data_IF_329970448886
#
_entry.id   IF_329970448886
#
_cell.length_a   1.000
_cell.length_b   1.000
_cell.length_c   1.000
_cell.angle_alpha   90.00
_cell.angle_beta   90.00
_cell.angle_gamma   90.00
#
_symmetry.space_group_name_H-M   'P 1'
#
loop_
_entity.id
_entity.type
_entity.pdbx_description
1 polymer ?
#
# COMPACT_ATOMS: atom_id res chain seq x y z
N UNK A 1 12.51 -12.78 -1.07
CA UNK A 1 11.37 -11.75 -1.29
C UNK A 1 11.16 -10.93 0.25
N UNK A 2 11.20 -9.81 0.58
CA UNK A 2 11.06 -9.28 2.07
C UNK A 2 10.42 -7.92 1.41
N UNK A 3 9.35 -7.76 2.62
CA UNK A 3 8.55 -6.22 3.01
C UNK A 3 8.97 -5.77 4.38
N UNK A 4 9.49 -4.44 4.77
CA UNK A 4 9.68 -3.76 5.85
C UNK A 4 8.48 -2.50 5.50
N UNK A 5 7.71 -2.62 6.64
CA UNK A 5 6.80 -1.63 6.96
C UNK A 5 7.32 -0.25 7.84
N UNK A 6 6.25 0.63 7.00
CA UNK A 6 7.10 2.10 7.30
C UNK A 6 5.49 2.77 8.29
N UNK A 7 4.32 1.89 8.32
CA UNK A 7 3.16 2.33 9.18
C UNK A 7 2.27 2.78 7.71
N UNK A 8 1.01 3.04 7.86
CA UNK A 8 -0.07 3.34 7.35
C UNK A 8 0.16 2.76 5.70
N UNK A 9 0.17 3.02 4.66
CA UNK A 9 0.26 2.39 4.03
C UNK A 9 1.74 2.55 3.23
N UNK A 10 2.58 2.12 3.87
CA UNK A 10 4.52 2.98 3.00
C UNK A 10 4.85 1.29 3.81
N UNK A 11 5.39 0.61 2.62
CA UNK A 11 5.94 -0.16 2.56
C UNK A 11 7.76 -0.13 1.86
N UNK A 12 8.56 -0.74 2.60
CA UNK A 12 10.06 -1.01 1.33
C UNK A 12 9.51 -2.54 1.18
N UNK A 13 9.74 -2.80 -0.50
CA UNK A 13 9.40 -4.41 -1.03
C UNK A 13 10.81 -4.63 -1.30
N UNK A 14 11.58 -5.88 -1.40
CA UNK A 14 12.76 -6.32 -2.09
C UNK A 14 12.27 -7.60 -2.51
N UNK A 15 12.50 -7.61 -3.63
CA UNK A 15 11.83 -8.87 -4.67
C UNK A 15 13.83 -9.10 -5.83
N UNK A 16 14.34 -10.12 -5.05
CA UNK A 16 15.62 -10.16 -6.32
C UNK A 16 16.80 -9.26 -6.05
N UNK A 17 16.52 -8.65 -5.16
CA UNK A 17 17.91 -7.19 -5.24
C UNK A 17 16.85 -5.67 -5.88
N UNK A 18 16.01 -6.09 -6.39
CA UNK A 18 14.94 -4.56 -6.56
C UNK A 18 14.04 -4.18 -5.04
N UNK A 19 14.77 -2.95 -5.39
CA UNK A 19 13.78 -2.06 -3.88
C UNK A 19 13.17 -1.20 -3.95
N UNK A 20 11.93 -1.77 -3.67
CA UNK A 20 11.05 -0.66 -3.76
C UNK A 20 10.06 0.09 -3.13
N UNK A 21 10.32 1.06 -3.03
CA UNK A 21 9.70 1.87 -1.85
C UNK A 21 8.06 2.32 -1.94
N UNK A 22 6.66 2.22 -1.55
CA UNK A 22 5.69 2.29 -2.00
C UNK A 22 4.97 2.86 -1.32
N UNK A 23 4.00 3.81 -1.50
CA UNK A 23 3.46 5.08 -0.75
C UNK A 23 3.88 5.57 0.42
N UNK A 24 4.93 5.96 0.55
CA UNK A 24 6.02 5.92 1.66
C UNK A 24 4.88 7.42 2.50
N UNK A 25 4.96 7.45 3.65
CA UNK A 25 5.16 8.44 4.45
C UNK A 25 6.01 8.01 5.82
N UNK A 26 7.19 8.63 5.84
CA UNK A 26 8.43 8.78 6.26
C UNK A 26 8.42 9.94 7.64
N UNK A 27 8.17 10.97 7.21
CA UNK A 27 8.58 12.29 8.09
C UNK A 27 6.93 13.44 7.79
N UNK A 28 6.97 14.46 8.77
CA UNK A 28 5.93 15.25 8.82
C UNK A 28 4.82 14.95 9.16
N UNK A 29 3.60 15.78 9.13
CA UNK A 29 2.25 15.85 9.43
C UNK A 29 1.24 15.17 8.42
N UNK A 30 0.52 14.35 7.98
CA UNK A 30 -0.47 14.24 6.92
C UNK A 30 -1.84 14.82 7.46
N UNK A 31 -2.23 15.81 6.31
CA UNK A 31 -3.19 16.54 6.67
C UNK A 31 -3.82 16.81 5.43
N UNK A 32 -5.49 16.43 6.11
CA UNK A 32 -6.27 16.82 4.50
C UNK A 32 -6.98 18.23 4.69
N UNK A 33 -7.01 19.06 3.74
CA UNK A 33 -7.78 19.90 3.70
C UNK A 33 -9.55 19.86 4.11
N UNK A 34 -9.95 20.55 4.94
CA UNK A 34 -9.01 22.34 5.50
C UNK A 34 -8.08 22.57 6.35
N UNK A 35 -6.95 21.62 6.77
CA UNK A 35 -6.09 21.47 7.80
C UNK A 35 -6.48 20.33 8.98
N UNK A 36 -5.50 20.59 9.80
CA UNK A 36 -5.59 20.15 10.99
C UNK A 36 -6.17 19.67 11.97
N UNK A 37 -7.01 21.03 11.95
CA UNK A 37 -8.57 20.91 12.74
C UNK A 37 -9.57 20.10 12.51
N UNK A 38 -9.23 19.71 10.83
CA UNK A 38 -10.13 18.82 9.73
C UNK A 38 -9.39 17.58 10.79
N UNK A 39 -8.50 17.49 9.97
CA UNK A 39 -7.93 16.04 9.82
C UNK A 39 -6.37 16.19 9.64
N UNK A 40 -5.77 15.33 10.85
CA UNK A 40 -3.95 15.37 10.83
C UNK A 40 -3.91 13.69 11.66
N UNK A 41 -2.65 13.07 10.46
CA UNK A 41 -1.91 12.20 11.24
C UNK A 41 -1.19 12.29 11.55
N UNK A 42 0.15 12.06 12.93
CA UNK A 42 1.08 12.31 12.83
C UNK A 42 1.90 10.89 13.17
N UNK A 43 3.16 10.54 12.78
CA UNK A 43 3.94 9.19 13.18
C UNK A 43 4.25 9.27 14.70
N UNK A 44 4.87 8.06 14.93
CA UNK A 44 5.54 8.28 16.59
C UNK A 44 6.75 8.81 16.28
N UNK A 45 7.73 8.61 15.40
CA UNK A 45 8.92 8.67 14.46
C UNK A 45 8.91 8.96 13.61
N UNK A 46 9.89 9.96 13.06
CA UNK A 46 10.48 10.26 11.98
C UNK A 46 11.39 8.73 11.15
N UNK A 47 10.79 7.71 10.04
CA UNK A 47 12.15 7.08 9.73
C UNK A 47 12.82 7.58 8.65
N UNK A 48 14.31 7.51 8.48
CA UNK A 48 14.96 7.25 7.35
C UNK A 48 14.23 7.02 6.13
N UNK A 49 14.89 7.39 5.37
CA UNK A 49 14.75 6.97 3.87
C UNK A 49 15.59 5.64 3.50
N UNK A 50 15.06 4.59 3.30
CA UNK A 50 16.02 3.85 2.74
C UNK A 50 17.31 4.16 1.92
N UNK A 51 18.10 3.32 1.61
CA UNK A 51 19.11 3.61 1.24
C UNK A 51 19.13 2.52 -0.19
N UNK A 52 19.61 2.92 -1.12
CA UNK A 52 20.26 2.18 -2.30
C UNK A 52 18.35 1.95 -3.09
N UNK A 53 17.34 2.79 -2.99
CA UNK A 53 16.24 2.30 -3.51
C UNK A 53 16.64 2.76 -5.37
N UNK A 54 15.69 1.13 -5.86
CA UNK A 54 15.79 1.57 -7.34
C UNK A 54 14.19 1.89 -8.20
N UNK A 55 13.43 2.43 -7.32
CA UNK A 55 12.10 2.73 -7.55
C UNK A 55 10.96 3.20 -6.39
N UNK A 56 10.19 3.73 -6.80
CA UNK A 56 8.71 4.41 -6.20
C UNK A 56 7.71 4.12 -7.14
N UNK A 57 6.92 3.65 -6.34
CA UNK A 57 5.84 2.77 -6.31
C UNK A 57 4.50 3.84 -5.76
N UNK A 58 3.74 3.76 -6.37
CA UNK A 58 2.69 4.90 -5.57
C UNK A 58 1.18 4.62 -6.43
N UNK A 59 0.49 4.09 -5.40
CA UNK A 59 -0.99 4.01 -5.99
C UNK A 59 -1.97 4.90 -6.26
N UNK A 60 -2.03 5.70 -5.58
CA UNK A 60 -2.81 7.04 -5.75
C UNK A 60 -2.09 8.46 -5.12
N UNK A 61 -2.96 9.64 -6.02
CA UNK A 61 -2.09 10.84 -5.97
C UNK A 61 -2.36 11.57 -4.10
N UNK A 62 -3.46 11.08 -3.56
CA UNK A 62 -3.24 11.59 -1.94
C UNK A 62 -2.19 11.87 -1.15
N UNK A 63 -2.32 12.79 -0.20
CA UNK A 63 -1.05 12.76 0.50
C UNK A 63 -0.69 11.29 1.37
N UNK A 64 -1.73 10.78 2.07
CA UNK A 64 -1.62 9.49 2.52
C UNK A 64 -1.19 8.35 1.72
N UNK A 65 -0.51 8.28 0.48
CA UNK A 65 0.03 7.68 -0.45
C UNK A 65 1.24 7.96 -1.36
N UNK A 66 1.38 9.26 -1.40
CA UNK A 66 2.13 10.57 -1.74
C UNK A 66 2.34 11.40 -1.30
N UNK A 67 3.14 11.32 0.30
CA UNK A 67 3.21 12.17 0.61
C UNK A 67 4.36 13.47 0.49
N UNK A 68 3.92 14.36 0.41
CA UNK A 68 4.97 15.54 0.19
C UNK A 68 6.12 15.84 0.75
N UNK A 69 5.86 15.84 1.71
CA UNK A 69 7.44 15.93 2.70
C UNK A 69 8.61 14.90 2.45
N UNK A 70 7.72 13.77 2.33
CA UNK A 70 8.45 12.41 2.27
C UNK A 70 9.25 12.44 0.94
N UNK A 71 8.29 13.13 -0.03
CA UNK A 71 8.55 13.16 -1.64
C UNK A 71 9.65 13.68 -1.68
N UNK A 72 9.86 15.20 -1.00
CA UNK A 72 10.89 16.00 -0.97
C UNK A 72 12.21 15.45 -0.54
N UNK A 73 12.37 14.15 0.14
CA UNK A 73 13.35 13.66 0.74
C UNK A 73 14.16 12.70 -0.28
N UNK A 74 13.53 12.11 -1.23
CA UNK A 74 13.94 11.78 -2.44
C UNK A 74 14.98 11.95 -3.77
N UNK A 75 15.17 11.51 -4.48
CA UNK A 75 16.47 11.80 -5.27
C UNK A 75 15.23 12.13 -6.54
N UNK A 76 15.46 13.12 -7.73
CA UNK A 76 14.54 13.27 -8.52
C UNK A 76 14.85 12.54 -9.16
N UNK A 77 15.84 12.00 -9.65
CA UNK A 77 15.98 11.12 -10.85
C UNK A 77 15.69 9.27 -10.36
N UNK A 78 15.50 8.97 -9.13
CA UNK A 78 14.57 7.81 -8.74
C UNK A 78 13.20 7.45 -9.67
N UNK A 79 13.43 6.63 -10.61
CA UNK A 79 12.18 5.86 -11.35
C UNK A 79 11.06 6.16 -9.88
N UNK A 80 9.84 6.23 -10.75
CA UNK A 80 8.69 6.40 -10.57
C UNK A 80 7.72 5.78 -11.07
N UNK A 81 6.93 4.82 -11.07
CA UNK A 81 5.67 4.00 -11.41
C UNK A 81 4.44 4.13 -10.90
N UNK A 82 3.32 5.03 -10.99
CA UNK A 82 2.74 5.06 -9.99
C UNK A 82 0.82 5.21 -11.10
N UNK A 83 -0.40 5.63 -10.45
CA UNK A 83 -1.31 6.25 -10.91
C UNK A 83 -1.52 7.13 -11.73
N UNK A 84 -2.01 7.33 -12.78
CA UNK A 84 -2.35 9.22 -13.21
C UNK A 84 -2.62 9.91 -12.42
N UNK A 85 -2.99 9.58 -11.00
CA UNK A 85 -2.99 10.64 -10.43
C UNK A 85 -1.83 11.07 -9.51
N UNK A 86 -0.78 9.65 -9.03
CA UNK A 86 0.57 9.68 -8.67
C UNK A 86 1.65 10.40 -9.35
N UNK A 87 1.34 9.79 -10.73
CA UNK A 87 2.62 10.49 -11.70
C UNK A 87 1.81 11.77 -11.79
N UNK A 88 0.93 12.34 -12.06
CA UNK A 88 0.92 13.86 -12.09
C UNK A 88 1.78 14.83 -10.80
N UNK A 89 1.36 13.92 -10.10
CA UNK A 89 1.50 14.70 -8.32
C UNK A 89 3.23 15.07 -8.72
N UNK A 90 4.19 13.71 -8.73
CA UNK A 90 5.34 13.39 -8.64
C UNK A 90 6.16 14.20 -9.70
N UNK A 91 5.38 14.51 -10.86
CA UNK A 91 6.14 15.43 -11.76
C UNK A 91 5.84 17.17 -11.25
N UNK A 92 4.96 17.20 -10.97
CA UNK A 92 5.10 18.37 -10.43
C UNK A 92 5.68 19.19 -9.25
N UNK A 93 6.03 17.79 -8.91
CA UNK A 93 7.27 18.19 -8.19
C UNK A 93 8.66 17.69 -8.21
N UNK A 94 8.53 17.82 -9.62
CA UNK A 94 9.85 17.75 -10.29
C UNK A 94 10.49 16.61 -10.59
N UNK A 95 10.27 15.54 -10.42
CA UNK A 95 10.85 13.75 -10.64
C UNK A 95 10.85 13.77 -12.35
N UNK A 96 11.89 13.39 -12.29
CA UNK A 96 12.26 13.21 -14.10
C UNK A 96 11.88 11.64 -15.02
N UNK A 97 12.17 10.83 -14.18
CA UNK A 97 11.57 9.43 -14.94
C UNK A 97 10.62 9.18 -13.95
N UNK A 98 9.07 9.11 -14.35
CA UNK A 98 7.86 8.72 -14.41
C UNK A 98 7.24 8.40 -15.35
N UNK A 99 6.72 6.73 -15.09
CA UNK A 99 6.19 6.15 -15.70
C UNK A 99 4.29 6.18 -15.44
N UNK A 100 3.75 6.25 -15.74
CA UNK A 100 2.11 6.58 -15.52
C UNK A 100 1.49 5.13 -15.68
N UNK A 101 0.67 4.18 -15.15
CA UNK A 101 -0.29 3.40 -15.63
C UNK A 101 -1.44 2.85 -15.30
N UNK A 102 -2.54 2.80 -16.15
CA UNK A 102 -4.06 3.03 -15.77
C UNK A 102 -3.89 0.99 -15.75
N UNK A 103 -5.04 1.04 -14.84
CA UNK A 103 -5.43 -0.34 -15.12
C UNK A 103 -5.40 -1.53 -16.37
N UNK A 104 -4.94 -2.60 -15.88
CA UNK A 104 -4.67 -3.60 -17.11
C UNK A 104 -3.44 -3.22 -17.76
N UNK A 105 -2.56 -1.58 -17.30
CA UNK A 105 -1.20 -1.47 -17.61
C UNK A 105 -0.10 -2.33 -17.27
N UNK A 106 1.19 -2.29 -17.70
CA UNK A 106 2.46 -2.84 -17.25
C UNK A 106 3.25 -2.32 -17.61
N UNK A 107 4.74 -2.18 -16.47
CA UNK A 107 5.87 -1.86 -17.10
C UNK A 107 6.89 -3.02 -16.53
N UNK A 108 8.19 -3.08 -16.73
CA UNK A 108 8.89 -3.46 -16.35
C UNK A 108 10.62 -2.86 -15.67
N UNK A 109 11.02 -3.01 -14.56
CA UNK A 109 11.80 -2.36 -13.97
C UNK A 109 13.08 -4.00 -13.86
N UNK A 110 14.19 -3.76 -14.08
CA UNK A 110 15.10 -4.76 -14.06
C UNK A 110 13.96 -6.01 -14.64
N UNK A 111 13.96 -7.11 -13.62
CA UNK A 111 13.46 -8.71 -13.87
C UNK A 111 12.08 -8.08 -12.69
N UNK A 112 11.91 -7.30 -12.43
CA UNK A 112 10.52 -6.87 -11.90
C UNK A 112 8.94 -6.41 -12.79
N UNK A 113 8.55 -7.46 -12.82
CA UNK A 113 7.20 -6.74 -13.66
C UNK A 113 5.92 -6.32 -12.44
N UNK A 114 5.71 -5.23 -12.94
CA UNK A 114 4.37 -4.04 -12.59
C UNK A 114 3.29 -4.28 -13.13
N UNK A 115 2.29 -4.68 -12.96
CA UNK A 115 1.25 -4.78 -13.52
C UNK A 115 -0.26 -4.06 -12.86
N UNK A 116 -0.19 -2.91 -13.55
CA UNK A 116 -1.88 -2.41 -12.53
C UNK A 116 -2.75 -2.89 -12.72
N UNK A 117 -3.81 -2.91 -11.67
CA UNK A 117 -5.06 -3.43 -11.38
C UNK A 117 -5.76 -2.20 -11.05
N UNK A 118 -7.33 -2.54 -11.23
CA UNK A 118 -8.07 -1.26 -10.93
C UNK A 118 -7.95 -1.80 -9.08
N UNK A 119 -8.15 -0.25 -8.53
CA UNK A 119 -7.86 -0.20 -7.49
C UNK A 119 -9.60 -0.13 -6.51
N UNK A 120 -9.70 0.52 -5.52
CA UNK A 120 -10.71 1.00 -4.80
C UNK A 120 -11.22 2.25 -5.35
N UNK A 121 -12.74 2.75 -5.77
CA UNK A 121 -13.56 3.41 -6.25
C UNK A 121 -13.19 4.76 -4.66
N UNK A 122 -11.93 5.29 -4.40
CA UNK A 122 -12.12 6.45 -3.97
C UNK A 122 -11.93 7.64 -4.62
N UNK A 123 -11.97 9.41 -4.05
CA UNK A 123 -12.33 10.22 -4.60
C UNK A 123 -11.04 10.44 -6.09
N UNK A 124 -9.49 9.54 -5.97
CA UNK A 124 -8.99 9.78 -6.99
C UNK A 124 -8.99 8.15 -7.59
N UNK A 125 -8.49 8.27 -8.82
CA UNK A 125 -8.40 6.34 -9.54
C UNK A 125 -7.31 5.89 -8.80
N UNK A 126 -7.46 5.00 -8.00
CA UNK A 126 -6.02 4.19 -7.43
C UNK A 126 -5.97 2.83 -8.09
N UNK A 127 -4.51 2.79 -8.23
CA UNK A 127 -4.19 1.75 -8.73
C UNK A 127 -4.11 0.18 -7.56
N UNK A 128 -4.55 -0.44 -7.39
CA UNK A 128 -3.85 -1.76 -7.04
C UNK A 128 -2.76 -2.27 -7.90
N UNK A 129 -2.01 -2.83 -7.87
CA UNK A 129 -0.43 -3.59 -8.16
C UNK A 129 -0.23 -5.00 -8.35
N UNK A 130 0.00 -5.98 -9.12
CA UNK A 130 0.85 -6.99 -9.39
C UNK A 130 1.92 -6.83 -9.53
N UNK A 131 2.84 -7.70 -8.47
CA UNK A 131 4.35 -7.76 -8.64
C UNK A 131 4.76 -8.84 -8.61
N UNK A 132 5.57 -9.04 -9.79
CA UNK A 132 5.96 -10.42 -10.29
C UNK A 132 7.82 -10.38 -10.81
N UNK A 133 8.43 -11.03 -9.77
CA UNK A 133 9.85 -11.48 -10.25
C UNK A 133 9.88 -12.59 -9.82
N UNK A 134 11.40 -13.17 -10.28
CA UNK A 134 11.62 -14.71 -10.64
C UNK A 134 11.96 -15.36 -8.97
N UNK A 135 12.15 -14.78 -8.20
CA UNK A 135 12.15 -14.71 -6.25
C UNK A 135 10.34 -14.77 -5.91
N UNK A 136 9.48 -14.60 -6.85
CA UNK A 136 8.13 -14.04 -5.82
C UNK A 136 7.19 -12.86 -6.65
N UNK A 137 6.06 -13.62 -5.99
CA UNK A 137 5.18 -12.67 -6.72
C UNK A 137 3.71 -12.12 -5.03
N UNK A 138 3.91 -10.96 -5.80
CA UNK A 138 2.97 -10.01 -4.45
C UNK A 138 1.91 -9.37 -4.82
N UNK A 139 0.72 -9.56 -4.60
CA UNK A 139 -0.26 -8.26 -4.75
C UNK A 139 -0.65 -7.61 -3.91
N UNK A 140 -0.46 -5.66 -4.17
CA UNK A 140 -0.62 -4.80 -3.30
C UNK A 140 -2.35 -4.00 -3.74
N UNK A 141 -3.07 -3.59 -2.24
CA UNK A 141 -4.41 -2.93 -2.77
C UNK A 141 -4.45 -1.95 -1.22
N UNK A 142 -4.62 -0.38 -1.35
CA UNK A 142 -4.17 -0.54 0.01
C UNK A 142 -6.16 0.10 0.78
N UNK A 143 -6.75 -0.51 0.24
CA UNK A 143 -8.25 0.32 0.44
C UNK A 143 -9.36 -1.30 0.52
N UNK A 144 -8.91 -2.58 0.44
CA UNK A 144 -9.34 -3.45 0.03
C UNK A 144 -10.43 -3.78 -0.95
N UNK A 145 -10.10 -4.20 -2.13
CA UNK A 145 -10.67 -4.25 -3.31
C UNK A 145 -10.22 -4.95 -3.86
N UNK A 146 -10.68 -6.33 -4.86
CA UNK A 146 -10.16 -7.19 -5.75
C UNK A 146 -11.11 -6.79 -7.31
N UNK A 147 -9.76 -6.47 -7.78
CA UNK A 147 -10.61 -6.08 -9.56
C UNK A 147 -10.98 -7.95 -9.63
N UNK A 148 -12.66 -7.69 -10.63
CA UNK A 148 -12.98 -8.42 -10.90
C UNK A 148 -12.19 -9.49 -12.17
N UNK A 149 -11.40 -8.91 -12.78
CA UNK A 149 -10.59 -9.10 -14.14
C UNK A 149 -9.27 -9.80 -13.81
N UNK A 150 -8.79 -10.10 -12.32
CA UNK A 150 -7.92 -10.38 -12.42
C UNK A 150 -8.09 -11.81 -11.89
N UNK A 151 -7.23 -13.12 -12.76
CA UNK A 151 -7.10 -14.55 -12.73
C UNK A 151 -6.71 -14.97 -11.38
N UNK A 152 -7.80 -16.28 -11.41
CA UNK A 152 -7.48 -16.95 -9.90
C UNK A 152 -5.99 -17.35 -10.31
N UNK A 153 -4.98 -17.31 -9.00
CA UNK A 153 -3.59 -17.68 -9.19
C UNK A 153 -3.02 -17.98 -7.72
N UNK A 154 -2.37 -19.10 -7.58
CA UNK A 154 -1.46 -18.83 -6.34
C UNK A 154 -0.38 -17.53 -5.97
N UNK A 155 -0.04 -16.61 -5.54
CA UNK A 155 0.76 -15.81 -4.47
C UNK A 155 1.60 -15.87 -3.81
N UNK A 156 3.03 -15.40 -3.71
CA UNK A 156 3.12 -15.60 -2.67
C UNK A 156 3.03 -15.03 -1.15
N UNK A 157 2.60 -13.55 -1.27
CA UNK A 157 2.19 -12.89 -0.59
C UNK A 157 0.84 -11.99 -1.06
N UNK A 158 0.50 -11.26 -0.24
CA UNK A 158 -0.53 -10.12 -0.44
C UNK A 158 -0.56 -9.15 0.61
N UNK A 159 -0.60 -7.75 0.15
CA UNK A 159 -0.72 -6.44 1.06
C UNK A 159 -1.79 -5.97 1.52
N UNK A 160 -2.92 -5.84 1.99
CA UNK A 160 -3.98 -5.23 2.20
C UNK A 160 -4.52 -5.25 3.65
N UNK A 161 -5.32 -4.06 3.76
CA UNK A 161 -6.66 -4.09 5.16
C UNK A 161 -6.98 -5.15 5.15
N UNK A 162 -7.58 -5.14 6.50
CA UNK A 162 -7.91 -6.56 7.39
C UNK A 162 -9.70 -6.02 7.85
N UNK A 163 -9.12 -4.97 7.75
CA UNK A 163 -10.34 -4.02 8.87
C UNK A 163 -11.25 -3.05 7.49
N UNK A 164 -12.42 -2.62 8.25
CA UNK A 164 -13.02 -1.79 7.07
C UNK A 164 -13.33 -0.60 7.72
N UNK A 165 -12.68 0.32 7.35
CA UNK A 165 -12.70 1.77 7.54
C UNK A 165 -14.01 3.04 6.87
N UNK A 166 -14.92 3.10 7.63
CA UNK A 166 -15.73 4.40 7.11
C UNK A 166 -16.20 5.57 7.84
N UNK A 167 -17.03 6.35 7.09
CA UNK A 167 -17.87 7.35 7.60
C UNK A 167 -19.53 7.03 7.41
N UNK A 168 -19.98 7.37 8.81
CA UNK A 168 -21.52 7.91 8.92
C UNK A 168 -22.37 8.38 7.46
N UNK A 169 -22.99 7.77 6.56
CA UNK A 169 -23.78 8.16 5.22
C UNK A 169 -23.14 7.90 4.16
N UNK A 170 -21.58 8.08 3.95
CA UNK A 170 -20.51 7.87 2.92
C UNK A 170 -20.14 6.32 2.93
N UNK A 171 -20.61 5.34 4.30
CA UNK A 171 -19.90 3.99 4.08
C UNK A 171 -19.13 3.89 3.95
N UNK A 172 -18.11 2.43 3.68
CA UNK A 172 -16.98 2.01 3.99
C UNK A 172 -15.93 2.25 2.90
N UNK A 173 -14.90 3.30 2.70
CA UNK A 173 -13.69 3.44 2.05
C UNK A 173 -12.64 2.70 1.85
N UNK A 174 -12.51 1.82 2.71
CA UNK A 174 -11.66 0.71 3.24
C UNK A 174 -12.37 -0.63 3.55
N UNK A 175 -12.05 -1.51 2.97
CA UNK A 175 -13.08 -2.94 3.07
C UNK A 175 -12.34 -4.09 2.86
N UNK A 176 -11.27 -4.01 3.96
CA UNK A 176 -10.41 -5.07 4.15
C UNK A 176 -11.40 -6.22 4.65
N UNK A 177 -12.09 -6.46 5.51
CA UNK A 177 -12.77 -7.26 6.51
C UNK A 177 -13.67 -8.43 5.06
N UNK A 178 -14.55 -7.14 4.56
CA UNK A 178 -15.16 -7.71 3.33
C UNK A 178 -14.64 -8.25 2.40
N UNK A 179 -13.07 -7.63 1.71
CA UNK A 179 -12.82 -8.37 0.61
C UNK A 179 -11.63 -9.67 0.81
N UNK A 180 -10.88 -9.46 2.19
CA UNK A 180 -9.79 -10.40 2.38
C UNK A 180 -10.38 -11.74 1.90
N UNK A 181 -11.74 -12.45 2.13
CA UNK A 181 -12.22 -13.62 2.31
C UNK A 181 -11.95 -13.73 0.70
N UNK A 182 -12.49 -13.09 -0.31
CA UNK A 182 -11.45 -13.06 -1.63
C UNK A 182 -10.39 -13.11 -2.02
N UNK A 183 -10.10 -12.34 -1.80
CA UNK A 183 -8.58 -12.56 -1.85
C UNK A 183 -7.93 -13.34 -1.66
N UNK A 184 -8.16 -14.19 -0.29
CA UNK A 184 -7.77 -15.50 0.02
C UNK A 184 -8.23 -16.87 -1.02
N UNK A 185 -9.01 -16.60 -1.28
CA UNK A 185 -9.90 -17.48 -2.44
C UNK A 185 -9.09 -17.37 -4.07
N UNK A 186 -8.74 -16.60 -3.97
CA UNK A 186 -8.51 -15.84 -5.30
C UNK A 186 -7.24 -16.16 -5.64
N UNK A 187 -6.00 -15.50 -4.76
CA UNK A 187 -4.70 -16.35 -4.42
C UNK A 187 -4.13 -17.09 -3.74
N UNK A 188 -4.90 -17.85 -2.93
CA UNK A 188 -4.40 -18.55 -2.05
C UNK A 188 -2.90 -18.00 -1.57
N UNK A 189 -3.03 -16.89 -0.88
CA UNK A 189 -1.58 -16.29 -0.78
C UNK A 189 -0.68 -17.02 0.28
N UNK A 190 0.35 -17.26 0.59
CA UNK A 190 1.02 -17.86 2.07
C UNK A 190 1.27 -16.81 3.09
N UNK A 191 1.10 -15.42 2.44
CA UNK A 191 1.35 -14.28 3.41
C UNK A 191 0.73 -13.36 3.36
N UNK A 192 -0.32 -12.73 4.62
CA UNK A 192 -1.02 -11.44 3.89
C UNK A 192 0.15 -11.02 5.31
N UNK A 193 -0.34 -9.26 4.76
CA UNK A 193 0.59 -8.11 5.41
C UNK A 193 -0.69 -7.55 5.86
N UNK A 194 -1.22 -6.88 7.13
CA UNK A 194 -2.06 -6.21 7.08
C UNK A 194 -1.70 -5.15 6.93
N UNK A 195 -2.11 -4.07 6.13
CA UNK A 195 -2.00 -2.54 5.97
C UNK A 195 -3.21 -1.48 6.26
N UNK A 196 -2.50 -0.55 6.29
CA UNK A 196 -3.44 0.92 6.22
C UNK A 196 -3.87 1.23 7.53
N UNK A 197 -4.53 0.47 8.79
CA UNK A 197 -4.40 0.87 9.91
C UNK A 197 -3.78 0.65 10.89
N UNK A 198 -2.53 0.38 10.35
CA UNK A 198 -0.90 0.19 11.57
C UNK A 198 0.17 1.04 11.72
N UNK A 199 1.13 0.95 12.21
CA UNK A 199 2.13 1.85 12.47
C UNK A 199 2.64 2.68 14.12
N UNK A 200 1.07 2.70 14.72
CA UNK A 200 0.84 3.66 16.12
C UNK A 200 0.94 5.00 15.82
N UNK A 201 0.41 5.21 14.46
CA UNK A 201 0.10 6.45 14.02
C UNK A 201 -1.35 7.14 14.46
N UNK A 202 -0.61 8.21 15.07
CA UNK A 202 -2.19 8.86 15.82
C UNK A 202 -2.78 9.74 15.13
N UNK A 203 -3.50 9.65 15.17
CA UNK A 203 -5.03 10.68 14.37
C UNK A 203 -5.95 11.43 15.00
N UNK A 204 -5.84 12.68 14.32
CA UNK A 204 -6.69 13.65 15.70
C UNK A 204 -7.55 14.09 14.41
N UNK A 205 -8.21 15.74 14.65
CA UNK A 205 -9.50 16.28 14.09
C UNK A 205 -10.18 15.93 13.95
N UNK A 206 -11.71 17.13 13.67
CA UNK A 206 -13.04 16.63 13.48
C UNK A 206 -13.39 15.07 13.14
N UNK A 207 -12.44 14.96 11.55
CA UNK A 207 -13.35 13.95 10.79
C UNK A 207 -12.88 12.74 11.75
N UNK A 208 -11.98 12.29 12.71
CA UNK A 208 -11.67 11.37 13.26
C UNK A 208 -13.08 10.76 14.28
N UNK A 209 -13.59 11.57 14.47
CA UNK A 209 -14.67 11.43 15.73
C UNK A 209 -15.67 10.71 14.82
N UNK A 210 -15.68 10.91 13.23
CA UNK A 210 -17.25 10.34 12.45
C UNK A 210 -16.39 8.94 12.34
N UNK A 211 -15.11 8.87 11.94
CA UNK A 211 -14.49 7.76 11.44
C UNK A 211 -15.11 5.87 12.30
N UNK A 212 -15.44 5.39 11.77
CA UNK A 212 -15.70 3.97 12.28
C UNK A 212 -14.79 2.89 11.60
N UNK A 213 -14.77 2.37 12.65
CA UNK A 213 -14.07 0.81 12.27
C UNK A 213 -14.46 -0.75 12.21
N UNK A 214 -14.30 -1.60 11.85
CA UNK A 214 -15.05 -2.83 12.02
C UNK A 214 -14.19 -4.07 11.58
N UNK A 215 -14.11 -4.67 12.42
CA UNK A 215 -13.34 -6.01 12.51
C UNK A 215 -11.66 -5.72 13.30
N UNK A 216 -10.32 -6.68 12.72
CA UNK A 216 -9.72 -6.58 13.45
C UNK A 216 -8.67 -7.48 13.51
N UNK A 217 -7.13 -7.29 13.17
CA UNK A 217 -5.99 -8.15 12.49
C UNK A 217 -6.33 -9.35 13.50
N UNK A 218 -6.74 -9.72 14.63
CA UNK A 218 -6.51 -10.92 15.35
C UNK A 218 -7.60 -11.65 15.26
N UNK A 219 -8.99 -11.14 14.66
CA UNK A 219 -9.75 -11.40 14.19
C UNK A 219 -9.96 -12.42 12.71
N UNK A 220 -9.06 -11.55 12.18
CA UNK A 220 -8.54 -11.49 10.33
C UNK A 220 -7.36 -13.33 10.54
N UNK A 221 -7.01 -13.22 11.72
CA UNK A 221 -5.78 -14.21 11.74
C UNK A 221 -5.98 -15.16 11.63
N UNK A 222 -7.50 -15.36 12.87
CA UNK A 222 -7.92 -16.56 13.17
C UNK A 222 -8.86 -17.07 12.50
N UNK A 223 -9.33 -16.13 11.44
CA UNK A 223 -10.12 -16.87 10.23
C UNK A 223 -8.89 -17.34 8.72
N UNK A 224 -7.57 -17.07 9.22
CA UNK A 224 -6.93 -17.57 7.91
C UNK A 224 -6.62 -19.04 7.79
N UNK A 225 -6.91 -19.54 6.31
CA UNK A 225 -6.79 -20.83 5.86
C UNK A 225 -5.45 -21.80 6.32
N UNK A 226 -5.88 -22.92 6.38
CA UNK A 226 -4.46 -23.49 6.53
C UNK A 226 -3.50 -23.58 5.49
N UNK A 227 -2.21 -23.19 5.67
CA UNK A 227 -0.96 -23.03 5.00
C UNK A 227 -1.28 -21.58 4.75
N UNK A 228 -2.09 -20.53 4.93
CA UNK A 228 -1.67 -18.99 5.07
C UNK A 228 -1.09 -18.71 6.63
N UNK A 229 -0.74 -17.64 6.30
CA UNK A 229 -0.11 -16.97 7.99
C UNK A 229 -0.63 -15.58 7.33
N UNK A 230 -1.10 -14.66 8.51
CA UNK A 230 -1.00 -13.26 8.51
C UNK A 230 -0.20 -12.55 9.35
N UNK A 231 -0.07 -11.60 8.98
CA UNK A 231 1.42 -10.75 9.44
C UNK A 231 0.74 -9.70 10.31
N UNK A 232 0.63 -8.90 11.25
CA UNK A 232 0.44 -7.94 12.18
C UNK A 232 1.71 -7.08 11.39
N UNK A 233 1.88 -5.91 11.12
CA UNK A 233 3.28 -5.49 11.10
C UNK A 233 3.97 -4.49 11.82
N UNK A 234 5.06 -4.60 12.65
CA UNK A 234 5.61 -3.23 13.25
C UNK A 234 6.10 -2.68 12.47
N UNK A 235 6.29 -1.55 13.00
CA UNK A 235 7.00 -0.07 11.68
C UNK A 235 8.76 -1.09 12.29
N UNK A 236 9.60 -0.34 10.89
CA UNK A 236 10.62 -0.97 11.21
C UNK A 236 10.99 -2.29 10.72
N UNK A 237 10.08 -2.95 11.14
CA UNK A 237 10.85 -4.49 11.02
C UNK A 237 10.50 -5.01 9.40
N UNK A 238 11.30 -6.10 9.22
CA UNK A 238 11.40 -7.03 7.78
C UNK A 238 11.02 -8.36 8.09
N UNK A 239 10.11 -8.09 7.01
CA UNK A 239 9.73 -9.80 6.99
C UNK A 239 9.96 -10.58 5.50
N UNK A 240 10.17 -11.85 6.40
CA UNK A 240 10.69 -12.50 5.14
C UNK A 240 9.08 -13.03 4.46
N UNK A 241 9.05 -12.78 2.94
CA UNK A 241 7.54 -13.74 2.51
C UNK A 241 7.84 -14.70 1.55
N UNK A 242 7.65 -15.69 2.25
CA UNK A 242 7.77 -17.33 1.89
C UNK A 242 8.05 -16.78 0.06
N UNK A 243 9.23 -17.47 -0.63
CA UNK A 243 9.41 -18.15 -1.90
C UNK A 243 9.00 -19.51 -1.70
N UNK A 244 8.24 -19.67 -3.08
CA UNK A 244 7.37 -21.08 -3.35
C UNK A 244 8.80 -22.23 -3.12
N UNK A 245 8.65 -22.96 -2.00
CA UNK A 245 9.96 -24.09 -2.04
C UNK A 245 9.78 -24.87 -3.84
#
# INVERSE_FOLDING_TARGET
MYATYFGANGWLLELGGVRVLVDPWLTGALQFPPGAWFFEGQLPASQPVPPDLDLLLLTQGLDDHAHPETLQLLPRSLPVVGSVSAAAKVRSLGFTSVTALRPGEHCVHGELQITATAGAPVPQVENGYLLEHPTGSLYLEPHGYLSPDLPARPLDAVITPVVDLGLPVAGAFVRGQAVLPQLLERFTPRTVLASTAGGDVTFSGLLTRLLWMKGSTAAAAAAMPAGSQLIDPQVGERYALAAAA
#
